data_IF_726969185841
#
_entry.id   IF_726969185841
#
_cell.length_a   1.000
_cell.length_b   1.000
_cell.length_c   1.000
_cell.angle_alpha   90.00
_cell.angle_beta   90.00
_cell.angle_gamma   90.00
#
_symmetry.space_group_name_H-M   'P 1'
#
loop_
_entity.id
_entity.type
_entity.pdbx_description
1 polymer ?
#
# COMPACT_ATOMS: atom_id res chain seq x y z
N UNK A 1 -28.87 -2.75 -16.01
CA UNK A 1 -27.62 -2.07 -15.58
C UNK A 1 -27.21 -2.93 -14.63
N UNK A 2 -25.77 -3.17 -14.64
CA UNK A 2 -25.43 -4.07 -13.32
C UNK A 2 -23.89 -2.89 -12.95
N UNK A 3 -23.77 -2.58 -11.53
CA UNK A 3 -22.39 -2.52 -11.24
C UNK A 3 -21.34 -3.02 -11.65
N UNK A 4 -20.57 -2.91 -11.61
CA UNK A 4 -19.07 -3.49 -11.98
C UNK A 4 -17.70 -2.58 -11.67
N UNK A 5 -16.82 -3.25 -10.85
CA UNK A 5 -15.70 -2.66 -10.83
C UNK A 5 -14.53 -3.36 -11.31
N UNK A 6 -13.40 -2.52 -11.94
CA UNK A 6 -12.33 -3.13 -12.33
C UNK A 6 -11.20 -3.58 -11.70
N UNK A 7 -11.18 -5.24 -11.44
CA UNK A 7 -10.21 -5.66 -10.98
C UNK A 7 -9.17 -6.07 -11.27
N UNK A 8 -8.62 -5.95 -12.79
CA UNK A 8 -7.66 -5.87 -13.01
C UNK A 8 -7.44 -4.86 -14.17
N UNK A 9 -6.28 -3.80 -14.58
CA UNK A 9 -6.33 -3.27 -15.70
C UNK A 9 -5.55 -3.47 -16.92
N UNK A 10 -5.94 -3.34 -17.91
CA UNK A 10 -5.31 -3.46 -19.19
C UNK A 10 -4.08 -3.85 -19.16
N UNK A 11 -3.42 -4.98 -19.31
CA UNK A 11 -2.25 -5.15 -19.74
C UNK A 11 -1.24 -5.66 -20.64
N UNK A 12 -0.75 -5.01 -21.74
CA UNK A 12 -0.21 -5.51 -22.70
C UNK A 12 -1.01 -6.27 -23.84
N UNK A 13 -0.70 -7.44 -23.98
CA UNK A 13 -1.86 -8.34 -24.87
C UNK A 13 -3.32 -8.66 -23.60
N UNK A 14 -3.39 -8.59 -22.64
CA UNK A 14 -4.17 -8.79 -21.79
C UNK A 14 -5.50 -8.02 -21.64
N UNK A 15 -6.80 -8.43 -21.86
CA UNK A 15 -7.98 -6.75 -21.76
C UNK A 15 -8.10 -6.84 -19.98
N UNK A 16 -8.67 -5.69 -19.99
CA UNK A 16 -8.79 -5.28 -18.68
C UNK A 16 -10.23 -6.40 -17.81
N UNK A 17 -10.07 -7.09 -16.50
CA UNK A 17 -11.10 -7.68 -16.38
C UNK A 17 -11.77 -6.81 -15.10
N UNK A 18 -13.17 -7.32 -15.32
CA UNK A 18 -14.38 -6.68 -14.58
C UNK A 18 -15.37 -7.21 -14.14
N UNK A 19 -15.40 -7.13 -12.22
CA UNK A 19 -16.37 -7.72 -11.52
C UNK A 19 -17.50 -7.42 -11.52
N UNK A 20 -18.88 -8.10 -10.98
CA UNK A 20 -19.53 -7.76 -10.54
C UNK A 20 -19.97 -7.88 -8.94
N UNK A 21 -18.53 -8.53 -8.46
CA UNK A 21 -18.68 -8.32 -6.80
C UNK A 21 -17.70 -7.55 -6.46
N UNK A 22 -18.12 -6.61 -6.18
CA UNK A 22 -17.95 -5.23 -5.27
C UNK A 22 -17.10 -5.16 -4.18
N UNK A 23 -15.70 -4.70 -3.70
CA UNK A 23 -15.22 -4.75 -2.46
C UNK A 23 -14.92 -3.30 -2.43
N UNK A 24 -15.52 -3.47 -1.12
CA UNK A 24 -15.00 -1.88 -0.31
C UNK A 24 -13.71 -2.58 0.92
N UNK A 25 -12.20 -2.05 0.30
CA UNK A 25 -11.15 -2.27 1.29
C UNK A 25 -11.07 -1.15 2.24
N UNK A 26 -11.25 -2.13 3.35
CA UNK A 26 -10.90 -0.92 4.58
C UNK A 26 -9.28 -1.74 5.57
N UNK A 27 -8.81 -0.57 6.55
CA UNK A 27 -7.62 -0.92 6.97
C UNK A 27 -7.81 -2.67 7.57
N UNK A 28 -8.70 -2.80 8.39
CA UNK A 28 -9.02 -4.06 9.67
C UNK A 28 -10.09 -5.12 8.77
N UNK A 29 -11.08 -4.36 7.77
CA UNK A 29 -12.48 -5.31 7.12
C UNK A 29 -12.30 -5.35 5.67
N UNK A 30 -13.15 -5.78 4.87
CA UNK A 30 -13.60 -5.78 3.33
C UNK A 30 -15.13 -5.90 3.69
N UNK A 31 -15.56 -5.25 2.90
CA UNK A 31 -16.74 -5.97 2.58
C UNK A 31 -17.33 -5.96 1.39
N UNK A 32 -17.70 -7.38 1.18
CA UNK A 32 -17.94 -7.74 -0.46
C UNK A 32 -19.22 -7.88 -0.75
N UNK A 33 -19.67 -7.92 -2.32
CA UNK A 33 -21.49 -7.80 -2.17
C UNK A 33 -21.14 -9.48 -3.13
N UNK A 34 -20.07 -10.10 -3.40
CA UNK A 34 -20.31 -11.68 -4.05
C UNK A 34 -20.22 -13.01 -2.98
N UNK A 35 -19.78 -12.32 -1.81
CA UNK A 35 -19.75 -13.34 -1.11
C UNK A 35 -20.59 -13.50 0.28
N UNK A 36 -21.77 -13.44 0.50
CA UNK A 36 -22.77 -13.11 1.92
C UNK A 36 -22.09 -14.05 3.21
N UNK A 37 -21.19 -13.81 3.09
CA UNK A 37 -20.85 -15.15 4.22
C UNK A 37 -19.42 -13.91 5.33
N UNK A 38 -19.16 -13.75 6.64
CA UNK A 38 -17.95 -13.68 7.39
C UNK A 38 -16.66 -14.60 7.23
N UNK A 39 -15.97 -13.82 6.44
CA UNK A 39 -14.53 -14.31 6.24
C UNK A 39 -13.90 -13.36 7.14
N UNK A 40 -12.70 -14.93 7.47
CA UNK A 40 -11.60 -14.32 8.75
C UNK A 40 -10.29 -14.50 8.26
N UNK A 41 -9.26 -13.77 8.23
CA UNK A 41 -7.96 -14.28 7.84
C UNK A 41 -6.94 -15.30 8.25
N UNK A 42 -6.69 -16.25 7.67
CA UNK A 42 -6.16 -17.23 8.19
C UNK A 42 -4.86 -17.32 8.94
N UNK A 43 -3.99 -15.56 9.09
CA UNK A 43 -3.36 -16.01 9.97
C UNK A 43 -3.25 -15.58 11.26
N UNK A 44 -4.74 -15.16 11.65
CA UNK A 44 -5.53 -15.10 13.21
C UNK A 44 -5.39 -16.60 13.81
N UNK A 45 -4.94 -16.02 14.72
CA UNK A 45 -4.83 -17.32 15.84
C UNK A 45 -6.97 -17.67 16.29
N UNK A 46 -6.65 -19.10 16.63
CA UNK A 46 -8.45 -19.18 17.29
C UNK A 46 -9.18 -18.98 18.21
N UNK A 47 -8.25 -18.11 19.05
CA UNK A 47 -8.81 -17.53 19.78
C UNK A 47 -9.48 -16.07 19.17
N UNK A 48 -8.82 -14.99 18.13
CA UNK A 48 -9.21 -14.71 17.62
C UNK A 48 -10.06 -14.58 16.88
N UNK A 49 -10.11 -15.46 16.41
CA UNK A 49 -11.04 -16.21 15.10
C UNK A 49 -12.38 -16.54 15.72
N UNK A 50 -12.23 -16.83 17.08
CA UNK A 50 -13.99 -17.14 17.78
C UNK A 50 -14.50 -15.81 17.99
N UNK A 51 -13.55 -15.47 18.63
CA UNK A 51 -13.45 -13.46 19.08
C UNK A 51 -14.39 -12.93 17.63
N UNK A 52 -13.44 -12.97 16.66
CA UNK A 52 -14.85 -11.97 15.19
C UNK A 52 -15.93 -12.27 15.62
N UNK A 53 -15.96 -13.81 15.31
CA UNK A 53 -17.46 -15.00 14.79
C UNK A 53 -18.33 -14.29 16.27
N UNK A 54 -18.47 -13.94 17.30
CA UNK A 54 -18.77 -13.88 18.41
C UNK A 54 -19.25 -12.29 18.07
N UNK A 55 -18.52 -11.47 18.26
CA UNK A 55 -18.70 -9.79 17.78
C UNK A 55 -19.60 -9.29 16.51
N UNK A 56 -19.32 -10.44 15.23
CA UNK A 56 -19.93 -9.94 14.41
C UNK A 56 -21.12 -10.37 14.44
N UNK A 57 -21.70 -11.47 15.13
CA UNK A 57 -23.11 -12.38 14.88
C UNK A 57 -23.77 -11.43 14.52
N UNK A 58 -24.41 -10.28 15.42
CA UNK A 58 -25.12 -9.24 15.48
C UNK A 58 -25.55 -8.25 13.69
N UNK A 59 -24.78 -8.75 12.81
CA UNK A 59 -23.82 -8.17 11.52
C UNK A 59 -24.79 -8.44 10.58
N UNK A 60 -25.51 -7.53 9.63
CA UNK A 60 -26.84 -8.45 8.80
C UNK A 60 -25.95 -8.92 7.68
N UNK A 61 -25.56 -10.03 7.00
CA UNK A 61 -24.38 -11.05 6.20
C UNK A 61 -25.08 -10.89 5.29
N UNK A 62 -27.09 -10.85 5.12
CA UNK A 62 -28.04 -11.20 4.11
C UNK A 62 -27.41 -10.19 3.17
N UNK A 63 -27.17 -9.14 2.96
CA UNK A 63 -26.67 -8.42 2.17
C UNK A 63 -25.80 -8.44 1.69
N UNK A 64 -24.34 -8.48 2.24
CA UNK A 64 -23.00 -8.64 1.87
C UNK A 64 -22.18 -9.13 2.85
N UNK A 65 -20.93 -9.81 2.60
CA UNK A 65 -19.98 -10.14 3.22
C UNK A 65 -18.89 -9.64 3.93
N UNK A 66 -18.48 -9.71 4.82
CA UNK A 66 -17.26 -9.27 5.76
C UNK A 66 -16.14 -9.87 6.09
N UNK A 67 -15.21 -9.70 5.44
CA UNK A 67 -13.59 -10.02 5.50
C UNK A 67 -12.88 -9.56 6.27
N UNK A 68 -12.57 -10.05 7.67
CA UNK A 68 -12.04 -9.66 8.52
C UNK A 68 -10.09 -9.39 8.60
N UNK A 69 -9.56 -8.67 7.91
CA UNK A 69 -7.76 -8.80 7.76
C UNK A 69 -7.13 -9.15 8.77
N UNK A 70 -6.35 -9.31 8.74
CA UNK A 70 -4.93 -9.33 10.09
C UNK A 70 -4.59 -8.38 10.84
N UNK A 71 -4.50 -7.37 10.31
CA UNK A 71 -4.36 -5.98 11.38
C UNK A 71 -5.81 -5.42 11.69
N UNK A 72 -6.82 -6.43 11.83
CA UNK A 72 -7.72 -6.67 13.10
C UNK A 72 -7.50 -6.43 14.31
N UNK A 73 -6.42 -7.43 14.40
CA UNK A 73 -6.04 -7.60 16.09
C UNK A 73 -4.88 -6.96 16.72
N UNK A 74 -5.08 -5.49 16.36
CA UNK A 74 -3.99 -4.73 16.25
C UNK A 74 -4.65 -3.64 17.12
N UNK A 75 -6.27 -3.44 17.38
CA UNK A 75 -7.15 -2.37 17.47
C UNK A 75 -8.26 -2.75 18.31
N UNK A 76 -8.93 -2.13 18.91
CA UNK A 76 -10.11 -2.34 19.72
C UNK A 76 -11.35 -2.56 19.18
N UNK A 77 -12.16 -2.76 19.44
CA UNK A 77 -13.23 -3.65 18.16
C UNK A 77 -14.09 -2.47 18.24
N UNK A 78 -14.35 -0.84 18.80
CA UNK A 78 -15.33 -0.28 18.97
C UNK A 78 -14.84 0.33 17.51
N UNK A 79 -13.16 0.58 17.28
CA UNK A 79 -12.49 0.55 16.04
C UNK A 79 -12.63 -0.05 14.86
N UNK A 80 -13.06 -1.65 14.83
CA UNK A 80 -12.77 -1.91 13.67
C UNK A 80 -14.47 -2.30 13.20
N UNK A 81 -15.52 -1.56 14.40
CA UNK A 81 -16.85 -1.61 14.27
C UNK A 81 -17.16 -0.37 13.45
N UNK A 82 -16.41 0.55 13.98
CA UNK A 82 -16.52 1.81 13.52
C UNK A 82 -16.46 1.51 11.68
N UNK A 83 -15.28 0.91 11.36
CA UNK A 83 -14.97 1.08 9.86
C UNK A 83 -15.44 0.12 8.89
N UNK A 84 -16.59 -0.89 10.21
CA UNK A 84 -17.46 -1.67 9.16
C UNK A 84 -18.84 -0.85 8.87
N UNK A 85 -18.78 -0.04 9.92
CA UNK A 85 -20.19 0.82 9.35
C UNK A 85 -20.36 1.51 8.45
N UNK A 86 -18.86 2.71 8.40
CA UNK A 86 -18.42 3.50 7.49
C UNK A 86 -18.47 2.46 6.35
N UNK A 87 -17.45 1.44 5.86
CA UNK A 87 -18.06 0.40 4.74
C UNK A 87 -18.94 -0.03 4.33
N UNK A 88 -20.43 -0.01 5.07
CA UNK A 88 -21.65 -0.20 5.04
C UNK A 88 -22.10 1.07 4.22
N UNK A 89 -22.25 2.15 5.00
CA UNK A 89 -22.29 3.70 4.39
C UNK A 89 -22.44 4.09 3.19
N UNK A 90 -20.43 3.60 2.89
CA UNK A 90 -19.77 4.38 1.41
C UNK A 90 -20.55 3.20 0.61
N UNK A 91 -21.19 1.68 0.92
CA UNK A 91 -21.70 1.36 -0.03
C UNK A 91 -23.19 1.55 -0.22
N UNK A 92 -23.82 2.10 0.26
CA UNK A 92 -25.55 2.32 0.62
C UNK A 92 -25.29 3.42 -0.50
N UNK A 93 -24.33 4.86 0.20
CA UNK A 93 -24.86 5.81 -0.29
C UNK A 93 -23.99 5.98 -2.23
N UNK A 94 -23.33 4.36 -2.44
CA UNK A 94 -22.54 4.14 -4.08
C UNK A 94 -23.89 3.89 -5.05
N UNK A 95 -24.70 2.70 -4.09
CA UNK A 95 -25.84 2.01 -4.61
C UNK A 95 -27.04 3.36 -4.69
N UNK A 96 -27.28 4.33 -4.21
CA UNK A 96 -28.27 4.82 -4.08
C UNK A 96 -27.94 6.11 -4.97
N UNK A 97 -26.46 6.71 -5.50
CA UNK A 97 -26.14 7.51 -6.11
C UNK A 97 -26.41 6.51 -7.95
N UNK A 98 -25.80 5.54 -7.52
CA UNK A 98 -25.94 4.90 -8.96
C UNK A 98 -26.90 4.58 -9.93
N UNK A 99 -28.28 4.86 -8.87
CA UNK A 99 -30.20 4.80 -9.88
C UNK A 99 -30.02 6.21 -10.18
N UNK A 100 -29.04 7.05 -9.74
CA UNK A 100 -29.49 8.66 -10.40
C UNK A 100 -28.14 8.82 -11.60
N UNK A 101 -27.49 8.16 -12.28
CA UNK A 101 -26.31 8.23 -12.91
C UNK A 101 -26.65 7.16 -14.13
N UNK A 102 -26.13 8.02 -15.54
CA UNK A 102 -26.48 7.32 -16.51
C UNK A 102 -24.98 6.01 -16.67
N UNK A 103 -25.69 4.73 -17.82
CA UNK A 103 -24.60 4.13 -17.85
C UNK A 103 -23.16 4.53 -18.15
N UNK A 104 -22.19 3.71 -18.16
CA UNK A 104 -20.30 3.97 -18.36
C UNK A 104 -20.30 5.19 -17.37
N UNK A 105 -20.98 5.92 -16.30
CA UNK A 105 -20.31 6.25 -15.22
C UNK A 105 -19.55 5.81 -14.34
N UNK A 106 -18.38 6.50 -14.14
CA UNK A 106 -17.78 6.07 -12.61
C UNK A 106 -18.12 6.77 -11.41
N UNK A 107 -18.56 5.87 -10.73
CA UNK A 107 -19.34 6.02 -9.43
C UNK A 107 -18.36 6.36 -8.13
N UNK A 108 -16.86 5.63 -8.93
CA UNK A 108 -16.20 5.69 -7.61
C UNK A 108 -14.93 5.67 -7.57
N UNK A 109 -13.60 6.59 -8.10
CA UNK A 109 -12.42 6.42 -8.79
C UNK A 109 -11.83 5.58 -7.64
N UNK A 110 -10.56 4.08 -8.36
CA UNK A 110 -9.95 3.94 -7.24
C UNK A 110 -9.13 4.73 -6.68
N UNK A 111 -8.72 5.00 -5.36
CA UNK A 111 -7.33 5.29 -5.10
C UNK A 111 -6.10 5.09 -5.25
N UNK A 112 -5.04 6.01 -5.66
CA UNK A 112 -3.99 5.78 -5.70
C UNK A 112 -3.10 4.59 -5.25
N UNK A 113 -2.47 3.59 -5.76
CA UNK A 113 -1.82 2.73 -5.02
C UNK A 113 -0.87 3.26 -4.16
N UNK A 114 -0.26 4.09 -4.69
CA UNK A 114 0.68 4.39 -3.42
C UNK A 114 0.28 4.90 -2.41
N UNK A 115 -0.99 5.50 -1.79
CA UNK A 115 -2.09 6.17 -1.00
C UNK A 115 -2.67 4.75 0.05
N UNK A 116 -2.69 4.09 -0.71
CA UNK A 116 -2.93 2.67 -0.04
C UNK A 116 -2.12 1.99 0.69
N UNK A 117 -1.23 2.02 -0.44
CA UNK A 117 0.66 1.58 -0.01
C UNK A 117 1.24 2.31 1.58
N UNK A 118 0.97 3.54 1.59
CA UNK A 118 1.22 4.07 2.85
C UNK A 118 0.14 3.69 3.89
N UNK A 119 -0.98 3.32 3.81
CA UNK A 119 -2.36 3.66 4.56
C UNK A 119 -1.97 1.83 5.22
N UNK A 120 -1.09 0.85 4.43
CA UNK A 120 -0.97 -0.42 4.59
C UNK A 120 0.19 -0.14 5.40
N UNK A 121 0.72 0.16 5.60
CA UNK A 121 2.44 0.20 6.34
C UNK A 121 2.32 0.07 7.56
N UNK A 122 3.39 -0.32 8.27
CA UNK A 122 3.20 -0.65 10.44
C UNK A 122 3.25 0.62 10.40
N UNK A 123 2.28 0.56 11.60
CA UNK A 123 2.04 1.94 12.45
C UNK A 123 3.08 1.84 13.16
N UNK A 124 3.76 3.25 12.81
CA UNK A 124 5.40 3.67 13.13
C UNK A 124 6.45 3.23 11.78
N UNK A 125 6.20 2.89 10.86
CA UNK A 125 7.04 2.86 10.16
C UNK A 125 7.13 3.30 9.11
N UNK A 126 6.27 4.48 9.02
CA UNK A 126 6.40 5.81 7.55
C UNK A 126 6.72 6.91 9.08
N UNK A 127 7.64 7.76 9.09
CA UNK A 127 7.18 9.31 10.02
C UNK A 127 7.08 10.15 9.34
N UNK A 128 7.06 10.54 8.01
CA UNK A 128 7.34 11.76 6.82
C UNK A 128 6.64 11.42 5.59
N UNK A 129 5.85 11.99 4.97
CA UNK A 129 5.22 11.63 4.05
C UNK A 129 5.60 13.22 2.87
N UNK A 130 6.53 13.34 2.16
CA UNK A 130 6.55 14.60 1.34
C UNK A 130 6.32 14.39 -0.32
N UNK A 131 5.69 15.38 -0.69
CA UNK A 131 5.66 15.36 -2.06
C UNK A 131 5.23 17.20 -2.22
N UNK A 132 5.93 17.24 -3.84
CA UNK A 132 5.88 18.24 -4.74
C UNK A 132 4.32 18.71 -5.09
N UNK A 133 3.69 17.79 -5.33
CA UNK A 133 2.51 17.95 -5.86
C UNK A 133 1.04 18.27 -4.82
N UNK A 134 0.66 19.41 -5.27
CA UNK A 134 -0.24 19.93 -4.74
C UNK A 134 -1.69 19.42 -4.69
N UNK A 135 -2.34 18.97 -5.80
CA UNK A 135 -3.38 17.94 -6.01
C UNK A 135 -3.43 16.84 -4.77
N UNK A 136 -1.93 16.17 -4.72
CA UNK A 136 -1.89 14.76 -4.06
C UNK A 136 -1.76 14.88 -2.72
N UNK A 137 -1.39 16.81 -2.49
CA UNK A 137 -1.19 17.07 -0.81
C UNK A 137 -2.05 17.36 -1.01
N UNK A 138 -2.89 17.92 -1.09
CA UNK A 138 -4.55 18.01 -0.73
C UNK A 138 -5.06 16.85 -0.94
N UNK A 139 -5.14 15.56 -1.82
CA UNK A 139 -5.58 14.39 -1.10
C UNK A 139 -5.63 13.81 -0.28
N UNK A 140 -4.46 13.67 0.25
CA UNK A 140 -3.43 13.09 1.26
C UNK A 140 -4.15 14.37 2.72
N UNK A 141 -4.27 15.16 2.74
CA UNK A 141 -4.78 15.93 4.07
C UNK A 141 -6.55 16.02 3.86
N UNK A 142 -6.90 15.48 2.81
CA UNK A 142 -8.69 14.68 2.92
C UNK A 142 -8.50 13.61 3.39
N UNK A 143 -7.66 12.86 2.95
CA UNK A 143 -7.56 11.56 3.50
C UNK A 143 -7.23 11.53 5.32
N UNK A 144 -6.44 12.25 5.85
CA UNK A 144 -6.04 12.06 7.17
C UNK A 144 -7.49 13.00 7.85
N UNK A 145 -8.09 13.61 7.58
CA UNK A 145 -9.42 15.02 7.93
C UNK A 145 -9.19 15.73 8.23
N UNK A 146 -7.61 16.45 7.37
CA UNK A 146 -7.16 17.80 7.47
C UNK A 146 -7.34 18.49 6.42
N UNK A 147 -8.33 20.00 6.63
CA UNK A 147 -8.78 20.93 6.02
C UNK A 147 -8.35 21.25 5.32
N UNK A 148 -7.47 21.66 4.02
CA UNK A 148 -6.15 22.09 3.35
C UNK A 148 -6.66 23.58 3.60
N UNK A 149 -7.68 24.29 3.63
CA UNK A 149 -8.25 25.79 3.55
C UNK A 149 -7.98 26.36 4.90
N UNK A 150 -7.62 25.61 6.43
CA UNK A 150 -7.26 25.91 7.13
C UNK A 150 -5.70 26.95 6.85
N UNK A 151 -5.03 26.69 6.13
CA UNK A 151 -3.38 26.89 5.37
C UNK A 151 -3.54 28.69 4.49
N UNK A 152 -4.53 29.06 3.80
CA UNK A 152 -4.62 29.99 2.61
C UNK A 152 -5.07 30.95 3.83
N UNK A 153 -4.31 31.33 4.76
CA UNK A 153 -3.85 32.93 5.25
C UNK A 153 -3.11 33.88 5.28
N UNK A 154 -3.34 34.77 4.44
CA UNK A 154 -2.79 35.74 4.20
C UNK A 154 -1.64 35.88 3.06
N UNK A 155 -1.80 36.66 2.60
CA UNK A 155 -0.75 37.21 1.10
C UNK A 155 0.05 37.75 1.81
N UNK A 156 1.56 37.26 2.16
CA UNK A 156 2.63 37.61 2.46
C UNK A 156 3.99 36.61 2.41
N UNK A 157 4.43 36.64 1.29
CA UNK A 157 5.66 35.45 1.42
C UNK A 157 5.90 34.03 1.18
N UNK A 158 6.20 33.41 0.31
CA UNK A 158 5.84 32.34 0.13
C UNK A 158 7.61 31.40 1.54
N UNK A 159 6.51 31.29 2.45
CA UNK A 159 7.04 30.15 3.64
C UNK A 159 7.75 28.74 2.85
N UNK A 160 9.17 28.73 2.86
CA UNK A 160 9.52 26.88 1.80
C UNK A 160 9.23 25.98 2.24
N UNK A 161 8.64 25.92 2.81
CA UNK A 161 7.95 24.49 3.94
C UNK A 161 6.95 24.64 4.45
N UNK A 162 5.44 24.09 4.13
CA UNK A 162 4.29 23.91 5.21
C UNK A 162 4.58 22.75 5.81
N UNK A 163 4.90 22.53 6.90
CA UNK A 163 5.05 21.64 7.56
C UNK A 163 3.57 21.06 8.90
N UNK A 164 3.33 19.97 8.34
CA UNK A 164 1.47 19.60 9.54
C UNK A 164 1.82 18.33 9.99
N UNK A 165 1.58 18.28 10.96
CA UNK A 165 1.63 17.38 12.11
C UNK A 165 0.10 16.52 11.81
N UNK A 166 -0.03 15.73 11.32
CA UNK A 166 -0.97 14.81 10.88
C UNK A 166 -1.20 14.00 12.17
N UNK A 167 -2.68 14.76 13.45
CA UNK A 167 -3.09 14.16 14.17
C UNK A 167 -3.44 12.28 13.95
N UNK A 168 -2.14 11.69 14.68
CA UNK A 168 -2.68 10.05 14.64
C UNK A 168 -4.26 9.79 15.29
N UNK A 169 -5.05 9.03 14.32
CA UNK A 169 -5.87 8.62 15.02
C UNK A 169 -5.47 7.37 15.95
N UNK A 170 -5.42 7.18 16.78
CA UNK A 170 -4.97 6.43 17.93
C UNK A 170 -4.07 5.93 18.89
N UNK A 171 -4.08 6.83 19.57
CA UNK A 171 -3.03 6.62 21.12
C UNK A 171 -1.24 6.25 21.10
N UNK A 172 -1.18 6.13 19.80
CA UNK A 172 0.54 5.87 19.58
C UNK A 172 1.03 7.02 19.37
N UNK A 173 2.66 7.01 19.91
CA UNK A 173 3.43 8.02 20.33
C UNK A 173 4.35 8.75 19.09
N UNK A 174 4.17 7.85 17.71
CA UNK A 174 4.32 8.67 16.82
C UNK A 174 3.53 9.58 15.63
N UNK A 175 3.54 10.68 15.92
CA UNK A 175 3.17 11.45 14.54
C UNK A 175 4.06 11.31 13.59
N UNK A 176 2.81 11.08 12.67
CA UNK A 176 3.21 11.25 11.15
C UNK A 176 2.99 12.65 10.66
N UNK A 177 4.45 13.34 9.96
CA UNK A 177 4.27 14.69 9.41
C UNK A 177 4.53 14.76 8.01
N UNK A 178 3.34 15.36 7.31
CA UNK A 178 3.10 15.82 6.04
C UNK A 178 3.62 16.67 5.87
N UNK A 179 4.84 16.93 4.28
CA UNK A 179 5.03 18.10 4.33
C UNK A 179 5.00 18.47 2.74
N UNK A 180 4.52 19.53 2.37
CA UNK A 180 4.42 19.87 1.01
C UNK A 180 5.89 20.99 0.74
N UNK A 181 6.89 19.89 -0.39
CA UNK A 181 7.89 21.02 -1.19
C UNK A 181 7.53 21.65 -2.20
N UNK A 182 7.83 22.63 -2.15
CA UNK A 182 8.42 23.65 -3.23
C UNK A 182 9.48 24.49 -2.92
N UNK A 183 10.55 24.26 -3.93
CA UNK A 183 11.40 24.81 -4.32
C UNK A 183 12.21 24.97 -5.59
N UNK A 184 12.19 26.22 -6.62
CA UNK A 184 12.02 26.46 -7.69
C UNK A 184 13.70 25.99 -8.52
N UNK A 185 14.27 25.48 -7.60
CA UNK A 185 15.49 25.79 -8.10
C UNK A 185 16.21 23.65 -8.05
N UNK A 186 15.25 23.50 -6.84
CA UNK A 186 15.70 21.83 -6.39
C UNK A 186 14.81 21.21 -6.53
N UNK A 187 14.68 20.04 -7.67
CA UNK A 187 13.29 19.00 -7.29
C UNK A 187 13.36 18.03 -6.20
N UNK A 188 12.49 17.51 -5.70
CA UNK A 188 12.19 17.00 -4.61
C UNK A 188 13.03 15.79 -5.00
N UNK A 189 12.60 15.15 -6.06
CA UNK A 189 13.39 14.04 -7.37
C UNK A 189 15.26 14.20 -6.81
N UNK A 190 15.69 15.10 -7.21
CA UNK A 190 16.93 15.60 -6.67
C UNK A 190 17.47 15.74 -5.47
N UNK A 191 16.80 16.06 -4.39
CA UNK A 191 16.81 16.53 -3.38
C UNK A 191 17.36 14.78 -2.64
N UNK A 192 16.28 13.77 -2.69
CA UNK A 192 16.43 12.81 -2.06
C UNK A 192 16.87 11.79 -3.51
N UNK A 193 17.71 12.11 -4.68
CA UNK A 193 18.37 11.14 -5.22
C UNK A 193 17.73 9.99 -5.91
N UNK A 194 16.26 10.26 -5.65
CA UNK A 194 15.00 9.41 -6.42
C UNK A 194 15.39 8.44 -7.45
N UNK A 195 15.57 9.82 -8.41
CA UNK A 195 15.76 9.11 -10.08
C UNK A 195 17.26 8.00 -10.51
N UNK A 196 18.58 8.52 -9.54
CA UNK A 196 19.74 7.64 -8.81
C UNK A 196 19.39 6.40 -8.42
N UNK A 197 18.40 6.26 -7.50
CA UNK A 197 17.97 5.10 -6.58
C UNK A 197 17.41 4.11 -7.02
N UNK A 198 16.46 4.57 -8.31
CA UNK A 198 15.53 4.03 -9.23
C UNK A 198 16.32 3.38 -10.29
N UNK A 199 16.97 3.95 -11.10
CA UNK A 199 17.75 3.33 -11.61
C UNK A 199 19.03 2.61 -11.01
N UNK A 200 19.61 2.36 -9.83
CA UNK A 200 20.13 1.59 -9.24
C UNK A 200 19.36 0.26 -9.09
N UNK A 201 17.93 0.75 -8.58
CA UNK A 201 17.14 -0.73 -7.95
C UNK A 201 16.41 -1.22 -9.78
N UNK A 202 16.73 -1.00 -10.86
CA UNK A 202 16.53 -1.51 -12.16
C UNK A 202 17.67 -2.57 -13.10
N UNK A 203 19.17 -1.89 -12.23
CA UNK A 203 19.69 -2.75 -12.98
C UNK A 203 19.58 -4.31 -12.31
N UNK A 204 19.99 -4.97 -13.93
CA UNK A 204 20.33 -5.89 -14.04
C UNK A 204 20.76 -6.68 -12.96
N UNK A 205 21.95 -6.08 -13.07
CA UNK A 205 23.69 -6.66 -12.22
C UNK A 205 23.63 -6.04 -11.13
N UNK A 206 23.71 -6.98 -9.88
CA UNK A 206 23.79 -6.75 -8.13
C UNK A 206 24.88 -6.76 -8.32
N UNK A 207 25.48 -6.00 -7.39
CA UNK A 207 26.98 -6.61 -6.87
C UNK A 207 27.09 -6.90 -5.22
N UNK A 208 27.04 -7.29 -4.90
CA UNK A 208 27.45 -7.95 -3.43
C UNK A 208 29.14 -7.80 -3.06
N UNK A 209 29.05 -6.95 -1.58
CA UNK A 209 30.10 -6.87 -0.33
C UNK A 209 31.10 -7.83 -0.86
N UNK A 210 30.81 -9.35 -0.46
CA UNK A 210 31.61 -9.92 -0.88
C UNK A 210 32.46 -9.74 -2.67
N UNK A 211 32.09 -9.02 -3.20
CA UNK A 211 32.91 -9.23 -4.78
C UNK A 211 32.08 -10.11 -5.40
N UNK A 212 31.13 -10.88 -5.10
CA UNK A 212 30.28 -11.77 -5.98
C UNK A 212 29.38 -10.38 -6.99
N UNK A 213 28.52 -10.92 -7.96
CA UNK A 213 27.02 -10.61 -8.73
C UNK A 213 25.94 -11.25 -8.48
N UNK A 214 24.77 -10.77 -8.59
CA UNK A 214 23.59 -11.52 -8.86
C UNK A 214 23.38 -10.62 -10.16
N UNK A 215 22.15 -11.80 -11.26
CA UNK A 215 21.99 -11.33 -12.20
C UNK A 215 20.62 -11.39 -12.18
N UNK A 216 19.83 -10.34 -11.95
CA UNK A 216 18.20 -10.65 -12.21
C UNK A 216 17.33 -10.21 -13.62
N UNK A 217 16.60 -11.16 -14.20
CA UNK A 217 16.16 -10.84 -15.09
C UNK A 217 14.87 -11.87 -15.11
N UNK A 218 13.81 -10.38 -15.43
CA UNK A 218 12.42 -10.55 -15.16
C UNK A 218 12.11 -11.12 -17.28
N UNK A 219 11.72 -12.33 -17.45
CA UNK A 219 11.15 -13.08 -18.74
C UNK A 219 9.44 -12.44 -18.16
N UNK A 220 8.76 -12.67 -19.21
CA UNK A 220 6.80 -12.75 -19.73
C UNK A 220 6.43 -13.78 -18.32
N UNK A 221 7.10 -15.02 -18.36
CA UNK A 221 6.72 -16.03 -17.54
C UNK A 221 7.46 -16.53 -16.37
N UNK A 222 8.68 -16.07 -15.85
CA UNK A 222 9.61 -15.93 -14.93
C UNK A 222 10.66 -15.19 -14.83
N UNK A 223 10.94 -14.84 -13.54
CA UNK A 223 12.54 -14.47 -13.15
C UNK A 223 13.23 -15.42 -13.12
N UNK A 224 14.61 -15.23 -13.62
CA UNK A 224 15.85 -15.81 -13.96
C UNK A 224 16.77 -14.90 -12.70
N UNK A 225 17.32 -15.82 -11.91
CA UNK A 225 18.42 -15.10 -11.05
C UNK A 225 19.60 -15.88 -10.98
N UNK A 226 20.97 -15.34 -11.71
CA UNK A 226 22.22 -15.94 -11.56
C UNK A 226 23.16 -15.43 -10.39
N UNK A 227 23.64 -16.09 -9.82
CA UNK A 227 24.72 -15.90 -8.89
C UNK A 227 26.04 -15.96 -9.33
N UNK A 228 27.00 -15.23 -9.45
CA UNK A 228 28.17 -15.10 -9.68
C UNK A 228 28.95 -14.97 -8.75
N UNK A 229 29.64 -16.10 -8.11
CA UNK A 229 30.85 -16.04 -7.17
C UNK A 229 32.41 -15.04 -7.04
N UNK A 230 32.30 -14.57 -8.33
CA UNK A 230 33.98 -13.82 -8.72
C UNK A 230 34.82 -14.77 -8.41
N UNK A 231 36.05 -14.14 -8.88
CA UNK A 231 37.58 -14.74 -9.22
C UNK A 231 38.17 -15.12 -7.99
N UNK A 232 37.51 -14.51 -6.83
CA UNK A 232 38.18 -14.33 -5.58
C UNK A 232 38.05 -15.54 -4.26
N UNK A 233 37.98 -16.66 -5.31
CA UNK A 233 37.73 -17.81 -4.23
C UNK A 233 39.26 -18.34 -4.03
N UNK A 234 39.95 -18.40 -2.90
CA UNK A 234 41.09 -18.87 -2.25
C UNK A 234 41.15 -20.24 -2.28
N UNK A 235 41.83 -21.13 -2.85
CA UNK A 235 41.51 -22.64 -2.70
C UNK A 235 41.29 -23.46 -1.11
N UNK A 236 41.89 -22.39 -0.51
CA UNK A 236 41.99 -23.43 0.87
C UNK A 236 41.29 -22.75 1.55
N UNK A 237 39.79 -22.22 1.36
CA UNK A 237 38.37 -21.71 2.35
C UNK A 237 37.25 -22.06 1.25
N UNK A 238 37.81 -22.79 0.25
CA UNK A 238 36.06 -22.89 -0.64
C UNK A 238 35.15 -22.69 -0.38
N UNK A 239 34.84 -23.87 0.74
CA UNK A 239 33.43 -24.49 0.58
C UNK A 239 32.64 -23.30 1.80
N UNK A 240 34.08 -23.05 2.77
CA UNK A 240 33.15 -21.32 3.34
C UNK A 240 32.76 -20.38 2.93
N UNK A 241 33.93 -19.76 1.91
CA UNK A 241 33.85 -18.56 0.96
C UNK A 241 32.41 -18.53 0.32
N UNK A 242 31.75 -20.24 -0.49
CA UNK A 242 30.74 -20.26 -1.26
C UNK A 242 29.81 -20.15 -0.04
N UNK A 243 29.86 -20.91 0.96
CA UNK A 243 28.49 -20.50 1.81
C UNK A 243 27.82 -19.31 2.23
N UNK A 244 29.50 -18.53 2.09
CA UNK A 244 29.17 -16.74 3.09
C UNK A 244 28.60 -16.29 2.13
N UNK A 245 28.85 -16.45 0.63
CA UNK A 245 28.39 -15.88 -0.53
C UNK A 245 27.05 -16.46 -1.23
N UNK A 246 26.77 -17.46 -0.97
CA UNK A 246 25.64 -17.99 -0.93
C UNK A 246 24.45 -17.09 0.30
N UNK A 247 24.61 -17.88 1.17
CA UNK A 247 23.81 -16.84 2.36
C UNK A 247 23.25 -15.09 2.06
N UNK A 248 24.89 -14.28 1.52
CA UNK A 248 24.47 -13.22 1.27
C UNK A 248 24.11 -13.13 -0.04
N UNK A 249 24.18 -13.50 -1.51
CA UNK A 249 23.36 -13.74 -2.30
C UNK A 249 21.65 -14.15 -1.91
N UNK A 250 21.23 -14.85 -1.29
CA UNK A 250 20.41 -15.07 -0.72
C UNK A 250 19.50 -14.13 -0.08
N UNK A 251 19.93 -13.29 1.08
CA UNK A 251 19.18 -12.30 1.32
C UNK A 251 19.37 -11.08 0.86
N UNK A 252 20.53 -10.58 -0.57
CA UNK A 252 20.23 -9.68 -1.35
C UNK A 252 18.79 -10.22 -2.10
N UNK A 253 18.74 -11.52 -2.89
CA UNK A 253 17.63 -11.72 -3.36
C UNK A 253 16.55 -11.77 -2.81
N UNK A 254 16.36 -12.17 -2.07
CA UNK A 254 15.05 -11.61 -0.87
C UNK A 254 14.35 -10.49 -0.89
N UNK A 255 15.63 -9.26 -0.58
CA UNK A 255 15.55 -7.95 -0.77
C UNK A 255 14.78 -7.56 -2.55
N UNK A 256 15.54 -7.98 -3.11
CA UNK A 256 15.27 -7.71 -4.81
C UNK A 256 14.03 -7.81 -5.35
N UNK A 257 13.75 -8.87 -5.13
CA UNK A 257 12.31 -9.99 -4.93
C UNK A 257 11.04 -8.70 -4.42
N UNK A 258 11.34 -8.59 -3.07
CA UNK A 258 10.44 -7.72 -2.71
C UNK A 258 10.20 -6.25 -3.51
N UNK A 259 11.56 -5.56 -3.60
CA UNK A 259 11.97 -4.25 -4.18
C UNK A 259 11.08 -4.38 -5.53
N UNK A 260 10.98 -5.45 -6.29
CA UNK A 260 10.95 -5.18 -8.06
C UNK A 260 9.36 -6.08 -7.96
N UNK A 261 8.71 -6.35 -7.61
CA UNK A 261 7.75 -7.40 -7.47
C UNK A 261 6.12 -6.27 -7.94
#
# INVERSE_FOLDING_TARGET
ELLIQVEREALKTKEPAVTANLNFAGKYAVLTTGNRRLGISSKLNKEQKAHYKELLHEFDTERYGLIIRTNAASVADETLIAEIQSLEMEWSQMRENACHKTCYSVLKKARPTYLEDVKNQREGSVSEIITDDRELFETICMDYGIHPKQFMTNGSVPVPVDQFQVPTISGTADSLTLTYYHDPMLTLSSLYSVKSSLEKALREQIWLKSGASIVLQHTEALTVIDVNSGKNIIKKEMRENLLRINLEAAKEIAYQLRLRN
#
